data_IF_859089511264
#
_entry.id   IF_859089511264
#
_cell.length_a   1.000
_cell.length_b   1.000
_cell.length_c   1.000
_cell.angle_alpha   90.00
_cell.angle_beta   90.00
_cell.angle_gamma   90.00
#
_symmetry.space_group_name_H-M   'P 1'
#
loop_
_entity.id
_entity.type
_entity.pdbx_description
1 polymer ?
#
# COMPACT_ATOMS: atom_id res chain seq x y z
N UNK A 1 -28.05 11.04 13.23
CA UNK A 1 -27.84 10.30 11.40
C UNK A 1 -28.07 8.64 11.81
N UNK A 2 -28.18 7.58 10.68
CA UNK A 2 -28.36 6.57 10.62
C UNK A 2 -27.57 5.75 11.46
N UNK A 3 -28.24 4.68 12.59
CA UNK A 3 -27.24 4.02 13.33
C UNK A 3 -27.38 2.55 13.50
N UNK A 4 -26.35 2.22 13.03
CA UNK A 4 -26.13 0.33 12.64
C UNK A 4 -26.77 -0.13 14.48
N UNK A 5 -27.50 -1.21 13.84
CA UNK A 5 -27.94 -1.70 15.42
C UNK A 5 -29.07 -3.07 14.79
N UNK A 6 -28.08 -4.08 15.11
CA UNK A 6 -27.88 -4.96 16.13
C UNK A 6 -26.60 -5.61 16.03
N UNK A 7 -25.76 -6.12 16.96
CA UNK A 7 -24.47 -6.95 16.87
C UNK A 7 -24.51 -7.67 15.32
N UNK A 8 -23.11 -8.09 14.76
CA UNK A 8 -22.72 -9.42 14.07
C UNK A 8 -23.81 -9.35 13.21
N UNK A 9 -23.91 -7.96 12.14
CA UNK A 9 -24.96 -8.00 10.90
C UNK A 9 -24.61 -7.46 9.77
N UNK A 10 -25.27 -8.13 8.49
CA UNK A 10 -25.27 -6.99 7.46
C UNK A 10 -26.47 -5.86 7.25
N UNK A 11 -25.93 -5.08 7.32
CA UNK A 11 -26.57 -3.97 7.06
C UNK A 11 -26.92 -3.09 5.54
N UNK A 12 -28.30 -3.40 5.05
CA UNK A 12 -28.42 -2.58 3.83
C UNK A 12 -29.59 -1.74 3.46
N UNK A 13 -29.22 -0.20 3.23
CA UNK A 13 -29.97 0.88 3.58
C UNK A 13 -29.59 1.82 2.08
N UNK A 14 -30.74 1.91 0.95
CA UNK A 14 -30.35 2.59 -0.09
C UNK A 14 -31.94 3.78 -0.39
N UNK A 15 -31.19 5.04 -0.80
CA UNK A 15 -31.88 6.04 -1.06
C UNK A 15 -32.05 6.38 -2.83
N UNK A 16 -33.02 6.54 -3.55
CA UNK A 16 -33.18 7.32 -4.61
C UNK A 16 -33.22 8.50 -4.59
N UNK A 17 -32.12 8.91 -5.98
CA UNK A 17 -32.26 10.80 -6.22
C UNK A 17 -32.13 10.72 -7.42
N UNK A 18 -32.68 12.21 -7.74
CA UNK A 18 -32.79 12.22 -9.40
C UNK A 18 -31.46 11.62 -9.80
N UNK A 19 -31.87 11.03 -10.86
CA UNK A 19 -30.84 10.50 -12.19
C UNK A 19 -29.94 11.95 -12.45
N UNK A 20 -28.39 11.53 -12.70
CA UNK A 20 -27.62 12.13 -12.97
C UNK A 20 -26.56 11.49 -13.36
N UNK A 21 -26.01 12.34 -14.63
CA UNK A 21 -24.54 11.64 -14.65
C UNK A 21 -23.20 12.95 -14.26
N UNK A 22 -21.90 12.83 -14.05
CA UNK A 22 -21.10 13.95 -13.91
C UNK A 22 -20.35 13.91 -15.32
N UNK A 23 -20.75 13.75 -16.38
CA UNK A 23 -19.98 14.27 -17.65
C UNK A 23 -20.29 15.54 -17.67
N UNK A 24 -18.91 15.75 -17.88
CA UNK A 24 -18.30 17.76 -18.16
C UNK A 24 -18.67 18.43 -16.61
N UNK A 25 -18.49 17.47 -15.57
CA UNK A 25 -18.72 17.96 -14.33
C UNK A 25 -17.86 17.48 -13.09
N UNK A 26 -17.48 17.94 -12.14
CA UNK A 26 -16.91 17.39 -11.16
C UNK A 26 -17.82 16.33 -10.18
N UNK A 27 -17.61 15.63 -9.62
CA UNK A 27 -18.74 14.58 -9.05
C UNK A 27 -17.93 14.75 -7.28
N UNK A 28 -18.91 14.78 -6.25
CA UNK A 28 -18.41 15.26 -4.77
C UNK A 28 -19.30 14.15 -4.13
N UNK A 29 -18.49 13.22 -3.64
CA UNK A 29 -19.81 11.95 -2.51
C UNK A 29 -18.75 12.85 -1.17
N UNK A 30 -19.77 13.10 -0.17
CA UNK A 30 -18.95 13.47 0.94
C UNK A 30 -20.50 13.23 2.11
N UNK A 31 -19.60 12.31 2.99
CA UNK A 31 -20.24 12.46 4.23
C UNK A 31 -19.46 11.82 5.66
N UNK A 32 -20.81 12.03 7.07
CA UNK A 32 -19.71 11.98 7.81
C UNK A 32 -20.04 10.59 8.56
N UNK A 33 -19.12 10.04 9.11
CA UNK A 33 -19.13 8.44 9.89
C UNK A 33 -18.70 8.89 11.37
N UNK A 34 -19.24 8.21 12.48
CA UNK A 34 -18.92 7.89 13.67
C UNK A 34 -18.88 6.82 14.39
N UNK A 35 -17.74 6.15 14.29
CA UNK A 35 -17.55 4.66 15.43
C UNK A 35 -17.29 4.88 16.32
N UNK A 36 -18.62 5.43 17.12
CA UNK A 36 -19.08 6.00 18.64
C UNK A 36 -18.67 4.21 19.29
N UNK A 37 -18.85 3.11 19.09
CA UNK A 37 -18.64 1.85 19.76
C UNK A 37 -17.56 1.70 20.01
N UNK A 38 -16.53 2.39 19.22
CA UNK A 38 -14.87 1.62 18.88
C UNK A 38 -14.93 0.47 18.29
N UNK A 39 -15.15 0.53 17.40
CA UNK A 39 -15.17 -0.14 15.79
C UNK A 39 -14.16 -1.00 15.99
N UNK A 40 -14.44 -2.75 15.88
CA UNK A 40 -12.83 -3.07 15.96
C UNK A 40 -13.17 -3.75 14.57
N UNK A 41 -14.15 -4.52 13.73
CA UNK A 41 -14.30 -4.88 12.81
C UNK A 41 -15.64 -4.68 11.86
N UNK A 42 -15.28 -3.80 10.78
CA UNK A 42 -16.61 -3.49 10.25
C UNK A 42 -16.39 -2.27 9.19
N UNK A 43 -17.42 -2.41 8.43
CA UNK A 43 -17.53 -1.86 7.14
C UNK A 43 -17.96 0.17 7.32
N UNK A 44 -17.55 1.53 7.30
CA UNK A 44 -18.52 2.49 7.05
C UNK A 44 -17.96 3.38 5.78
N UNK A 45 -18.44 2.48 4.52
CA UNK A 45 -18.31 3.13 3.38
C UNK A 45 -19.39 3.14 3.09
N UNK A 46 -19.93 3.74 1.67
CA UNK A 46 -21.30 4.35 1.09
C UNK A 46 -21.00 4.07 -0.71
N UNK A 47 -21.59 3.16 -0.75
CA UNK A 47 -22.13 2.66 -2.31
C UNK A 47 -22.53 3.90 -3.07
N UNK A 48 -22.48 4.57 -4.57
CA UNK A 48 -22.91 4.67 -5.45
C UNK A 48 -23.48 3.66 -6.52
N UNK A 49 -24.85 3.94 -6.94
CA UNK A 49 -25.62 2.84 -8.28
C UNK A 49 -25.92 3.74 -8.97
N UNK A 50 -25.57 3.10 -10.67
CA UNK A 50 -26.27 3.83 -11.49
C UNK A 50 -27.51 2.26 -12.13
N UNK A 51 -28.54 3.45 -12.93
CA UNK A 51 -29.03 2.57 -13.52
C UNK A 51 -30.29 2.30 -12.21
N UNK A 52 -31.38 1.35 -13.15
CA UNK A 52 -32.32 0.80 -12.48
C UNK A 52 -32.24 -0.42 -11.16
N UNK A 53 -32.05 -0.13 -9.94
CA UNK A 53 -31.83 -1.37 -9.24
C UNK A 53 -33.04 -1.84 -8.15
N UNK A 54 -33.28 -2.79 -7.78
CA UNK A 54 -34.27 -3.32 -6.66
C UNK A 54 -34.05 -3.05 -5.16
N UNK A 55 -34.24 -2.16 -4.83
CA UNK A 55 -33.52 -1.50 -3.58
C UNK A 55 -33.65 -2.49 -2.46
N UNK A 56 -35.38 -3.22 -2.69
CA UNK A 56 -36.19 -4.07 -1.99
C UNK A 56 -34.75 -5.48 -1.54
N UNK A 57 -34.20 -5.45 -2.95
CA UNK A 57 -33.04 -6.89 -2.59
C UNK A 57 -31.35 -6.21 -2.77
N UNK A 58 -31.12 -4.73 -2.38
CA UNK A 58 -30.19 -4.55 -2.72
C UNK A 58 -29.03 -5.24 -1.53
N UNK A 59 -28.03 -5.51 -1.90
CA UNK A 59 -27.14 -6.55 -1.37
C UNK A 59 -25.69 -6.22 -1.42
N UNK A 60 -24.73 -6.78 -1.12
CA UNK A 60 -23.25 -6.65 -1.61
C UNK A 60 -23.06 -7.69 -2.79
N UNK A 61 -23.96 -8.25 -3.26
CA UNK A 61 -23.87 -8.68 -4.81
C UNK A 61 -24.53 -7.28 -5.78
N UNK A 62 -25.28 -6.31 -5.21
CA UNK A 62 -25.24 -5.49 -6.60
C UNK A 62 -24.77 -4.51 -6.78
N UNK A 63 -24.50 -4.48 -7.89
CA UNK A 63 -23.55 -3.83 -8.75
C UNK A 63 -23.70 -2.23 -8.20
N UNK A 64 -22.26 -1.93 -7.92
CA UNK A 64 -22.42 -0.67 -7.50
C UNK A 64 -21.18 0.34 -9.14
N UNK A 65 -21.09 1.55 -8.75
CA UNK A 65 -20.85 2.38 -9.85
C UNK A 65 -18.91 2.53 -8.75
N UNK A 66 -19.61 3.35 -7.62
CA UNK A 66 -18.43 4.17 -6.46
C UNK A 66 -18.62 3.09 -5.60
N UNK A 67 -17.56 2.69 -4.49
CA UNK A 67 -17.92 2.17 -3.10
C UNK A 67 -16.28 3.44 -2.66
N UNK A 68 -16.84 4.07 -1.43
CA UNK A 68 -16.08 4.87 -1.09
C UNK A 68 -16.06 4.76 0.53
N UNK A 69 -15.08 4.87 1.06
CA UNK A 69 -14.86 5.29 2.92
C UNK A 69 -14.33 4.64 3.61
N UNK A 70 -14.29 4.84 4.99
CA UNK A 70 -13.91 4.12 5.88
C UNK A 70 -14.27 2.37 6.08
N UNK A 71 -12.61 1.40 6.41
CA UNK A 71 -13.49 -0.06 6.54
C UNK A 71 -11.92 -0.35 7.55
N UNK A 72 -12.10 -0.94 8.64
CA UNK A 72 -12.04 -1.43 9.72
C UNK A 72 -11.86 -2.76 9.74
N UNK A 73 -10.71 -3.17 10.02
CA UNK A 73 -11.13 -4.99 10.21
C UNK A 73 -9.78 -5.33 11.01
N UNK A 74 -10.01 -5.33 12.69
CA UNK A 74 -8.62 -5.73 13.44
C UNK A 74 -7.26 -4.80 13.21
N UNK A 75 -6.19 -5.43 13.28
CA UNK A 75 -5.24 -4.47 12.77
C UNK A 75 -4.57 -4.58 11.09
N UNK A 76 -5.41 -5.49 10.49
CA UNK A 76 -4.92 -5.86 9.09
C UNK A 76 -5.47 -4.90 8.28
N UNK A 77 -6.71 -4.24 8.62
CA UNK A 77 -7.38 -3.29 7.88
C UNK A 77 -7.98 -2.14 8.08
N UNK A 78 -7.10 -1.08 7.95
CA UNK A 78 -7.63 0.57 8.70
C UNK A 78 -7.23 1.73 7.55
N UNK A 79 -8.78 1.50 5.95
CA UNK A 79 -8.13 1.90 5.24
C UNK A 79 -9.04 2.85 4.58
N UNK A 80 -9.12 4.00 3.66
CA UNK A 80 -10.51 4.28 2.93
C UNK A 80 -10.38 3.70 1.41
N UNK A 81 -11.84 2.50 1.12
CA UNK A 81 -12.25 2.10 0.38
C UNK A 81 -12.10 3.31 -0.77
N UNK A 82 -11.36 3.56 -1.84
CA UNK A 82 -12.22 4.71 -3.33
C UNK A 82 -12.36 3.31 -4.23
N UNK A 83 -13.33 2.90 -4.94
CA UNK A 83 -13.19 1.72 -5.80
C UNK A 83 -14.44 2.05 -6.87
N UNK A 84 -13.70 2.03 -7.78
CA UNK A 84 -14.23 2.55 -9.22
C UNK A 84 -14.55 1.13 -9.73
N UNK A 85 -15.90 1.18 -10.60
CA UNK A 85 -16.36 0.19 -11.33
C UNK A 85 -16.29 1.15 -12.46
N UNK A 86 -15.35 -0.27 -13.56
CA UNK A 86 -15.64 0.02 -15.21
C UNK A 86 -15.15 -1.34 -15.71
N UNK A 87 -15.89 -1.48 -17.09
CA UNK A 87 -16.36 -2.85 -17.86
C UNK A 87 -16.71 -4.16 -16.90
N UNK A 88 -17.93 -3.56 -16.08
CA UNK A 88 -18.39 -4.30 -15.06
C UNK A 88 -17.34 -5.18 -14.18
N UNK A 89 -16.38 -4.42 -13.68
CA UNK A 89 -15.17 -5.00 -12.94
C UNK A 89 -15.11 -4.06 -11.65
N UNK A 90 -14.64 -3.93 -10.15
CA UNK A 90 -14.73 -3.19 -9.44
C UNK A 90 -13.15 -3.06 -9.28
N UNK A 91 -12.24 -2.08 -9.75
CA UNK A 91 -11.10 -1.55 -9.44
C UNK A 91 -10.85 -0.56 -8.16
N UNK A 92 -9.90 -1.45 -7.55
CA UNK A 92 -9.46 -1.08 -6.04
C UNK A 92 -8.65 -0.46 -6.55
N UNK A 93 -8.15 0.91 -5.60
CA UNK A 93 -7.04 2.05 -5.58
C UNK A 93 -5.80 1.40 -5.10
N UNK A 94 -4.63 1.41 -5.93
CA UNK A 94 -3.36 1.23 -5.59
C UNK A 94 -3.08 1.77 -4.17
N UNK A 95 -3.69 3.04 -4.03
CA UNK A 95 -2.63 3.57 -2.98
C UNK A 95 -3.35 3.46 -1.65
N UNK A 96 -2.40 3.14 -0.30
CA UNK A 96 -2.85 2.97 0.55
C UNK A 96 -3.46 4.51 1.39
N UNK A 97 -4.54 4.25 1.12
CA UNK A 97 -5.38 5.69 2.16
C UNK A 97 -5.51 5.07 3.69
N UNK A 98 -5.15 5.97 5.13
CA UNK A 98 -5.56 5.44 6.30
C UNK A 98 -6.65 5.66 6.95
N UNK A 99 -7.80 5.26 7.34
CA UNK A 99 -8.68 6.10 8.01
C UNK A 99 -8.39 6.17 9.52
N UNK A 100 -9.08 7.24 10.24
CA UNK A 100 -9.30 7.41 11.24
C UNK A 100 -9.99 6.38 11.78
N UNK A 101 -9.98 6.15 13.47
CA UNK A 101 -10.00 4.94 14.13
C UNK A 101 -10.65 5.18 15.44
N UNK A 102 -10.75 6.91 15.95
CA UNK A 102 -11.02 7.18 17.03
C UNK A 102 -12.68 6.95 17.42
N UNK A 103 -13.20 7.07 18.36
CA UNK A 103 -14.43 7.40 18.33
C UNK A 103 -15.24 8.42 17.84
N UNK A 104 -14.91 9.33 17.62
CA UNK A 104 -15.22 11.33 17.20
C UNK A 104 -15.66 10.82 15.49
N UNK A 105 -16.49 11.86 15.51
CA UNK A 105 -17.34 12.20 14.26
C UNK A 105 -15.83 12.17 13.02
N UNK A 106 -16.17 11.68 12.31
CA UNK A 106 -15.10 12.36 11.03
C UNK A 106 -15.77 12.26 9.32
N UNK A 107 -15.56 14.07 8.74
CA UNK A 107 -16.34 13.74 7.39
C UNK A 107 -15.11 12.54 6.50
N UNK A 108 -15.30 11.83 5.45
CA UNK A 108 -14.88 11.56 4.40
C UNK A 108 -15.41 12.07 2.62
N UNK A 109 -14.55 12.52 2.18
CA UNK A 109 -15.05 13.27 0.90
C UNK A 109 -14.20 12.90 -0.27
N UNK A 110 -14.77 12.64 -1.37
CA UNK A 110 -13.99 12.10 -2.37
C UNK A 110 -14.53 12.80 -3.56
N UNK A 111 -13.51 13.65 -4.65
CA UNK A 111 -13.88 14.35 -5.36
C UNK A 111 -13.13 14.21 -6.58
N UNK A 112 -13.88 13.52 -7.80
CA UNK A 112 -13.42 13.23 -9.21
C UNK A 112 -13.91 14.71 -10.39
N UNK A 113 -12.65 14.85 -11.11
CA UNK A 113 -12.87 15.95 -11.89
C UNK A 113 -12.93 15.48 -13.09
N UNK A 114 -12.93 16.51 -14.29
CA UNK A 114 -13.28 16.05 -15.74
C UNK A 114 -12.58 15.70 -16.24
N UNK A 115 -10.98 16.25 -15.97
CA UNK A 115 -9.48 15.81 -16.65
C UNK A 115 -8.83 14.60 -15.86
N UNK A 116 -9.81 13.51 -15.08
CA UNK A 116 -9.55 12.43 -14.57
C UNK A 116 -8.32 12.41 -13.58
N UNK A 117 -8.84 14.03 -13.02
CA UNK A 117 -7.93 13.62 -11.07
C UNK A 117 -8.97 13.24 -10.32
N UNK A 118 -8.49 13.01 -9.07
CA UNK A 118 -9.50 12.95 -7.77
C UNK A 118 -8.47 13.50 -6.59
N UNK A 119 -9.47 13.45 -5.52
CA UNK A 119 -8.71 14.14 -4.18
C UNK A 119 -9.67 13.18 -3.28
N UNK A 120 -9.36 12.80 -2.34
CA UNK A 120 -9.96 12.11 -1.13
C UNK A 120 -8.94 13.09 -0.39
N UNK A 121 -10.44 13.80 0.59
CA UNK A 121 -10.27 14.48 1.83
C UNK A 121 -10.97 13.48 2.96
N UNK A 122 -10.21 14.21 4.40
CA UNK A 122 -10.59 13.84 5.97
C UNK A 122 -11.04 15.36 6.52
N UNK A 123 -11.99 15.48 6.59
CA UNK A 123 -12.21 16.00 8.08
C UNK A 123 -11.57 17.89 7.00
N UNK A 124 -11.95 17.50 6.20
CA UNK A 124 -11.48 18.96 5.06
C UNK A 124 -9.79 18.98 4.50
N UNK A 125 -9.10 17.92 5.48
CA UNK A 125 -7.85 18.01 5.21
C UNK A 125 -7.44 16.97 3.65
N UNK A 126 -7.04 17.46 2.36
CA UNK A 126 -6.72 15.93 1.52
C UNK A 126 -5.63 15.32 2.19
N UNK A 127 -5.76 14.10 2.11
CA UNK A 127 -5.34 13.06 2.83
C UNK A 127 -4.74 12.56 0.98
N UNK A 128 -4.90 12.67 -0.22
CA UNK A 128 -4.72 11.75 -1.17
C UNK A 128 -4.50 12.74 -2.07
N UNK A 129 -4.06 12.55 -3.63
CA UNK A 129 -4.86 12.95 -4.65
C UNK A 129 -4.15 12.69 -5.97
N UNK A 130 -4.23 12.05 -7.27
CA UNK A 130 -3.88 11.86 -8.29
C UNK A 130 -4.86 11.76 -9.37
N UNK A 131 -4.08 10.79 -10.17
CA UNK A 131 -4.76 10.71 -11.22
C UNK A 131 -5.72 8.79 -11.73
N UNK A 132 -7.14 8.71 -11.96
CA UNK A 132 -7.61 7.72 -12.16
C UNK A 132 -6.94 6.89 -13.38
N UNK A 133 -5.70 7.16 -13.99
CA UNK A 133 -5.14 6.65 -14.88
C UNK A 133 -3.86 5.94 -14.24
N UNK A 134 -3.25 6.07 -13.48
CA UNK A 134 -2.31 5.69 -12.38
C UNK A 134 -2.57 5.54 -11.46
N UNK A 135 -3.47 5.56 -10.48
CA UNK A 135 -4.19 5.12 -9.09
C UNK A 135 -5.01 4.07 -9.28
N UNK A 136 -5.36 3.59 -10.60
CA UNK A 136 -6.02 2.15 -10.59
C UNK A 136 -5.63 1.55 -11.63
N UNK A 137 -5.94 0.31 -11.84
CA UNK A 137 -5.74 -0.69 -12.36
C UNK A 137 -7.10 -0.85 -13.71
N UNK A 138 -7.33 0.26 -14.22
CA UNK A 138 -8.54 0.29 -15.20
C UNK A 138 -8.18 0.00 -16.67
N UNK A 139 -7.21 0.76 -16.60
CA UNK A 139 -6.24 0.90 -17.88
C UNK A 139 -4.86 0.00 -18.16
N UNK A 140 -4.39 -0.81 -18.88
CA UNK A 140 -3.35 -1.16 -19.21
C UNK A 140 -1.79 0.04 -18.90
N UNK A 141 -1.01 -0.07 -18.46
CA UNK A 141 0.07 0.60 -18.26
C UNK A 141 0.28 1.81 -19.78
N UNK A 142 0.47 2.96 -19.77
CA UNK A 142 0.81 3.51 -21.03
C UNK A 142 2.19 3.29 -21.67
N UNK A 143 3.03 2.68 -20.80
CA UNK A 143 4.40 1.98 -21.49
C UNK A 143 4.61 1.05 -20.76
N UNK A 144 5.40 -0.01 -21.51
CA UNK A 144 5.49 -0.92 -21.17
C UNK A 144 7.47 -0.98 -21.89
N UNK A 145 7.80 -2.20 -20.70
CA UNK A 145 9.33 -2.66 -21.23
C UNK A 145 9.32 -3.15 -23.00
N UNK A 146 9.97 -3.08 -23.48
CA UNK A 146 10.25 -3.38 -25.15
C UNK A 146 10.68 -4.94 -24.38
N UNK A 147 9.70 -5.52 -24.98
CA UNK A 147 9.96 -7.11 -24.65
C UNK A 147 10.88 -7.72 -25.40
N UNK A 148 10.92 -7.00 -26.84
CA UNK A 148 12.12 -7.24 -28.28
C UNK A 148 13.40 -7.12 -27.55
N UNK A 149 13.07 -6.12 -26.40
CA UNK A 149 15.30 -5.17 -26.35
C UNK A 149 15.48 -6.27 -25.53
N UNK A 150 17.05 -6.55 -26.39
CA UNK A 150 18.07 -7.39 -25.42
C UNK A 150 19.14 -6.37 -25.06
N UNK A 151 19.82 -6.98 -23.99
CA UNK A 151 21.19 -6.51 -23.06
C UNK A 151 22.11 -6.23 -24.23
N UNK A 152 22.55 -5.05 -24.57
CA UNK A 152 23.98 -5.02 -25.58
C UNK A 152 25.45 -5.99 -25.18
N UNK A 153 25.83 -6.39 -25.70
CA UNK A 153 27.13 -7.67 -25.64
C UNK A 153 27.71 -6.49 -25.26
N UNK A 154 28.38 -5.04 -25.22
CA UNK A 154 29.02 -4.39 -25.02
C UNK A 154 28.78 -3.51 -23.65
N UNK A 155 27.68 -3.96 -23.25
CA UNK A 155 27.21 -3.21 -22.02
C UNK A 155 27.58 -3.94 -20.50
N UNK A 156 28.41 -3.33 -20.05
CA UNK A 156 28.89 -4.31 -18.46
C UNK A 156 28.23 -2.98 -17.51
N UNK A 157 27.56 -4.71 -16.49
CA UNK A 157 26.76 -3.92 -15.71
C UNK A 157 27.51 -4.71 -14.42
N UNK A 158 28.40 -5.13 -14.62
CA UNK A 158 29.04 -5.58 -13.03
C UNK A 158 29.73 -4.07 -12.70
N UNK A 159 29.38 -3.72 -11.46
CA UNK A 159 30.32 -2.93 -11.15
C UNK A 159 31.35 -3.01 -10.30
N UNK A 160 31.73 -4.27 -10.50
CA UNK A 160 33.17 -4.76 -9.93
C UNK A 160 33.33 -5.83 -10.91
N UNK A 161 35.14 -5.74 -10.70
CA UNK A 161 36.10 -6.52 -11.17
C UNK A 161 36.69 -7.06 -10.83
N UNK A 162 37.92 -8.18 -10.93
CA UNK A 162 38.91 -8.71 -9.79
C UNK A 162 40.13 -7.69 -10.87
N UNK A 163 40.84 -7.41 -9.82
CA UNK A 163 41.89 -5.91 -9.81
C UNK A 163 42.95 -7.42 -11.09
N UNK A 164 43.25 -7.02 -11.94
CA UNK A 164 43.98 -7.07 -13.07
C UNK A 164 45.83 -7.27 -12.31
N UNK A 165 45.88 -6.13 -11.32
CA UNK A 165 47.07 -6.07 -10.87
C UNK A 165 47.43 -6.50 -9.11
N UNK A 166 46.19 -7.05 -9.00
CA UNK A 166 46.40 -8.25 -8.09
C UNK A 166 46.57 -9.44 -7.99
N UNK A 167 47.73 -9.76 -8.43
CA UNK A 167 48.26 -11.22 -8.78
C UNK A 167 48.49 -12.22 -7.06
N UNK A 168 48.05 -13.22 -7.20
CA UNK A 168 48.14 -14.34 -5.96
C UNK A 168 50.04 -14.50 -5.82
N UNK A 169 50.65 -13.69 -4.71
CA UNK A 169 52.09 -14.01 -4.58
C UNK A 169 52.65 -15.20 -4.72
N UNK A 170 53.87 -15.47 -5.02
CA UNK A 170 54.25 -16.94 -5.57
C UNK A 170 54.48 -17.50 -4.14
N UNK A 171 54.04 -18.69 -3.72
CA UNK A 171 54.52 -19.50 -2.44
C UNK A 171 53.00 -19.21 -1.51
N UNK A 172 51.96 -18.51 -2.20
CA UNK A 172 51.10 -18.06 -1.14
C UNK A 172 50.09 -19.21 -0.73
N UNK A 173 49.97 -20.79 -1.80
CA UNK A 173 49.66 -21.75 -1.31
C UNK A 173 50.37 -22.66 -1.07
N UNK A 174 51.49 -22.38 -0.62
CA UNK A 174 52.86 -23.20 -0.02
C UNK A 174 52.89 -23.24 1.19
N UNK A 175 52.18 -22.24 1.86
CA UNK A 175 51.58 -22.17 3.21
C UNK A 175 50.96 -22.36 4.10
N UNK A 176 51.47 -23.70 4.34
CA UNK A 176 50.89 -24.95 5.10
C UNK A 176 49.58 -24.51 6.59
N UNK A 177 48.15 -24.24 6.61
CA UNK A 177 47.76 -24.05 7.72
C UNK A 177 48.05 -24.47 9.07
N UNK A 178 48.76 -25.52 9.20
CA UNK A 178 49.14 -26.06 10.57
C UNK A 178 50.84 -26.37 10.32
N UNK A 179 51.58 -25.95 11.46
CA UNK A 179 53.46 -26.12 11.30
C UNK A 179 53.78 -26.78 13.00
N UNK A 180 54.29 -27.82 12.75
CA UNK A 180 54.79 -28.19 14.25
C UNK A 180 55.13 -27.05 15.07
N UNK A 181 55.20 -27.48 16.60
CA UNK A 181 54.81 -26.62 17.33
C UNK A 181 56.64 -26.25 17.94
N UNK A 182 57.35 -24.93 17.26
CA UNK A 182 58.36 -25.00 17.53
C UNK A 182 59.20 -24.73 18.81
N UNK A 183 58.52 -24.56 19.89
CA UNK A 183 58.40 -24.40 21.29
C UNK A 183 57.82 -25.76 21.67
N UNK A 184 57.17 -26.84 21.51
CA UNK A 184 57.21 -28.02 21.79
C UNK A 184 58.34 -28.61 22.21
N UNK A 185 58.71 -29.14 23.09
CA UNK A 185 59.79 -29.73 24.13
C UNK A 185 59.39 -31.59 24.48
N UNK A 186 60.35 -32.36 23.96
CA UNK A 186 59.70 -34.05 24.62
C UNK A 186 59.43 -34.03 25.67
N UNK A 187 57.98 -34.42 26.39
CA UNK A 187 58.45 -34.77 28.14
C UNK A 187 59.43 -35.06 28.50
N UNK A 188 59.79 -35.29 29.81
CA UNK A 188 60.47 -35.88 30.28
C UNK A 188 60.33 -37.40 30.80
N UNK A 189 59.11 -37.45 30.74
CA UNK A 189 58.45 -39.04 31.21
C UNK A 189 58.01 -39.68 30.07
N UNK A 190 58.35 -39.18 28.53
CA UNK A 190 58.16 -39.95 27.24
C UNK A 190 58.61 -40.82 26.89
N UNK A 191 58.31 -42.49 26.61
CA UNK A 191 59.15 -43.90 26.80
C UNK A 191 58.88 -44.05 25.06
N UNK A 192 59.64 -43.97 24.52
CA UNK A 192 59.68 -44.21 22.72
C UNK A 192 59.16 -45.72 22.93
N UNK A 193 59.51 -46.42 23.47
CA UNK A 193 59.13 -48.24 23.89
C UNK A 193 57.35 -48.29 23.97
N UNK A 194 56.87 -47.66 24.72
CA UNK A 194 55.59 -47.61 25.44
C UNK A 194 54.53 -46.97 24.61
N UNK A 195 54.96 -45.53 24.03
CA UNK A 195 54.20 -44.41 23.89
C UNK A 195 54.08 -44.36 22.60
N UNK A 196 55.34 -44.83 21.72
CA UNK A 196 55.63 -44.80 20.66
C UNK A 196 56.57 -43.39 19.87
N UNK A 197 57.27 -43.39 18.71
CA UNK A 197 57.96 -42.11 18.47
C UNK A 197 57.17 -40.98 18.91
N UNK A 198 57.74 -40.02 19.63
CA UNK A 198 57.56 -38.85 19.95
C UNK A 198 57.33 -37.78 18.74
N UNK A 199 56.20 -37.24 18.34
CA UNK A 199 55.85 -36.01 16.83
C UNK A 199 55.32 -34.96 17.60
N UNK A 200 56.17 -33.69 17.69
CA UNK A 200 55.64 -32.56 18.13
C UNK A 200 54.31 -32.39 17.90
N UNK A 201 53.33 -31.37 18.56
CA UNK A 201 51.85 -31.05 17.94
C UNK A 201 51.85 -30.24 17.00
N UNK A 202 50.95 -29.97 16.69
CA UNK A 202 50.70 -28.76 15.27
C UNK A 202 50.22 -28.38 16.11
N UNK A 203 50.28 -26.40 15.86
CA UNK A 203 50.00 -25.58 16.15
C UNK A 203 49.49 -24.77 14.90
N UNK A 204 48.47 -23.78 14.38
CA UNK A 204 47.84 -22.55 13.49
C UNK A 204 49.02 -22.15 13.40
N UNK A 205 49.64 -22.26 11.68
CA UNK A 205 50.67 -21.37 11.11
C UNK A 205 50.20 -19.74 10.91
N UNK A 206 50.98 -18.92 11.96
CA UNK A 206 50.54 -17.44 11.95
C UNK A 206 50.28 -16.77 10.69
N UNK A 207 51.47 -17.45 9.98
CA UNK A 207 51.63 -16.76 7.77
C UNK A 207 50.77 -17.38 7.41
N UNK A 208 49.54 -18.69 7.94
CA UNK A 208 48.84 -18.79 6.23
C UNK A 208 47.27 -17.66 6.75
N UNK A 209 47.01 -17.36 5.84
CA UNK A 209 46.43 -15.99 5.59
C UNK A 209 44.91 -16.30 5.27
N UNK A 210 44.61 -17.98 5.03
CA UNK A 210 43.51 -18.57 4.37
C UNK A 210 43.77 -18.13 2.78
N UNK A 211 42.64 -18.79 1.84
CA UNK A 211 42.28 -18.78 1.04
C UNK A 211 42.47 -17.89 0.07
N UNK A 212 43.52 -17.64 -0.96
CA UNK A 212 43.50 -16.10 -2.03
C UNK A 212 42.73 -15.88 -2.16
N UNK A 213 42.19 -14.39 -1.91
CA UNK A 213 41.00 -14.07 -2.84
C UNK A 213 41.78 -12.87 -3.86
N UNK A 214 41.19 -12.63 -5.06
CA UNK A 214 41.51 -11.62 -5.87
C UNK A 214 40.48 -10.15 -5.21
N UNK A 215 41.52 -9.62 -5.21
CA UNK A 215 41.10 -8.21 -5.03
C UNK A 215 39.84 -7.75 -5.81
N UNK A 216 38.70 -7.01 -5.73
CA UNK A 216 37.91 -6.02 -6.93
C UNK A 216 38.12 -4.73 -6.83
N UNK A 217 38.18 -4.25 -7.97
CA UNK A 217 38.30 -2.36 -8.22
C UNK A 217 36.89 -2.69 -8.93
N UNK A 218 36.04 -1.01 -8.75
CA UNK A 218 35.07 -0.81 -9.49
C UNK A 218 35.90 -0.68 -10.50
N UNK A 219 34.80 -1.05 -11.67
CA UNK A 219 35.03 -1.43 -12.93
C UNK A 219 34.72 -0.16 -13.67
N UNK A 220 36.03 0.04 -14.50
CA UNK A 220 35.76 1.73 -15.47
C UNK A 220 34.59 1.63 -16.16
N UNK A 221 34.33 0.31 -17.21
CA UNK A 221 33.59 0.28 -18.02
C UNK A 221 31.86 0.65 -17.55
N UNK A 222 31.86 -0.06 -16.23
CA UNK A 222 30.54 0.14 -15.57
C UNK A 222 29.10 1.11 -16.25
N UNK A 223 28.54 0.72 -16.95
CA UNK A 223 27.13 1.42 -17.30
C UNK A 223 26.06 1.14 -16.56
N UNK A 224 25.88 0.53 -15.54
CA UNK A 224 25.08 0.30 -14.93
C UNK A 224 24.22 -0.83 -15.04
N UNK A 225 23.08 -1.09 -14.00
CA UNK A 225 22.41 -2.39 -14.40
C UNK A 225 21.37 -2.10 -15.25
N UNK A 226 21.65 -3.31 -16.60
CA UNK A 226 21.00 -2.91 -17.88
C UNK A 226 18.82 -3.35 -18.01
N UNK A 227 18.60 -1.71 -18.06
CA UNK A 227 17.49 -2.14 -18.09
C UNK A 227 17.05 -2.02 -19.65
N UNK A 228 15.53 -2.84 -20.14
CA UNK A 228 14.90 -2.99 -21.19
C UNK A 228 14.34 -1.26 -21.34
N UNK A 229 14.21 -0.78 -22.72
CA UNK A 229 13.70 0.35 -22.58
C UNK A 229 12.22 0.78 -22.82
N UNK A 230 11.65 1.91 -21.88
CA UNK A 230 9.90 2.11 -22.09
C UNK A 230 9.85 2.06 -23.53
N UNK A 231 8.65 1.69 -24.00
CA UNK A 231 8.02 1.68 -25.16
C UNK A 231 6.20 2.11 -24.74
N UNK A 232 5.71 2.52 -25.60
CA UNK A 232 4.75 3.36 -26.13
C UNK A 232 3.62 1.10 -25.68
N UNK A 233 2.46 0.86 -25.00
CA UNK A 233 1.67 0.19 -25.04
C UNK A 233 1.02 0.10 -25.82
N UNK A 234 0.86 -1.03 -26.72
CA UNK A 234 -0.05 -0.92 -27.92
C UNK A 234 -1.14 -1.18 -27.49
N UNK A 235 -1.41 -2.47 -26.36
CA UNK A 235 -2.95 -1.78 -25.82
C UNK A 235 -3.21 -1.19 -24.99
N UNK A 236 -2.96 0.38 -24.82
CA UNK A 236 -3.64 0.67 -24.22
C UNK A 236 -3.67 2.40 -25.50
N UNK A 237 -5.27 2.27 -25.14
CA UNK A 237 -5.97 2.81 -25.69
C UNK A 237 -6.77 4.01 -24.53
N UNK A 238 -6.66 5.25 -24.68
CA UNK A 238 -7.10 6.65 -24.36
C UNK A 238 -8.54 6.62 -24.32
N UNK A 239 -8.67 7.08 -22.69
CA UNK A 239 -10.32 6.95 -22.41
C UNK A 239 -10.65 8.63 -21.89
N UNK A 240 -11.15 9.37 -22.56
CA UNK A 240 -11.15 10.52 -21.60
C UNK A 240 -11.95 11.02 -21.11
N UNK A 241 -13.26 9.97 -21.44
CA UNK A 241 -14.44 10.03 -20.20
C UNK A 241 -14.24 8.92 -18.82
N UNK A 242 -12.53 8.99 -18.92
CA UNK A 242 -12.71 7.42 -17.93
C UNK A 242 -13.26 7.81 -16.44
N UNK A 243 -13.45 8.90 -15.97
CA UNK A 243 -13.60 9.81 -14.85
C UNK A 243 -15.59 9.69 -14.54
N UNK A 244 -16.16 9.45 -16.30
CA UNK A 244 -17.41 9.73 -16.15
C UNK A 244 -18.50 8.18 -15.18
N UNK A 245 -19.45 8.49 -14.75
CA UNK A 245 -20.26 7.08 -14.32
C UNK A 245 -21.67 7.96 -14.85
N UNK A 246 -22.18 7.43 -15.80
CA UNK A 246 -23.66 7.78 -15.94
C UNK A 246 -24.69 6.94 -15.56
N UNK A 247 -25.56 7.73 -15.63
CA UNK A 247 -27.17 7.51 -14.78
C UNK A 247 -27.24 7.02 -13.09
N UNK A 248 -26.55 7.94 -12.65
CA UNK A 248 -26.05 8.16 -11.12
C UNK A 248 -27.69 8.22 -10.44
N UNK A 249 -27.91 7.19 -9.84
CA UNK A 249 -29.54 7.56 -9.28
C UNK A 249 -29.76 7.01 -8.31
N UNK A 250 -29.13 6.18 -7.44
CA UNK A 250 -28.83 5.86 -5.93
C UNK A 250 -27.76 6.11 -5.39
N UNK A 251 -27.78 6.09 -3.78
CA UNK A 251 -26.74 5.61 -2.89
C UNK A 251 -27.15 5.00 -1.64
N UNK A 252 -26.15 4.26 -1.13
CA UNK A 252 -27.03 2.74 0.25
C UNK A 252 -25.41 2.40 0.62
N UNK A 253 -25.90 2.13 2.17
CA UNK A 253 -25.32 1.16 2.85
C UNK A 253 -25.11 -0.04 2.90
N UNK A 254 -24.19 -0.94 2.58
CA UNK A 254 -24.24 -1.94 2.36
C UNK A 254 -22.52 -2.47 3.02
N UNK A 255 -23.07 -3.04 4.46
CA UNK A 255 -21.72 -3.22 5.45
C UNK A 255 -21.99 -4.29 6.37
N UNK A 256 -20.81 -5.05 6.77
CA UNK A 256 -20.89 -6.17 7.85
C UNK A 256 -20.64 -5.19 8.83
N UNK A 257 -21.00 -5.26 10.17
CA UNK A 257 -20.26 -5.16 11.10
C UNK A 257 -20.39 -6.03 12.73
N UNK A 258 -19.24 -6.17 13.03
CA UNK A 258 -19.22 -7.10 14.07
C UNK A 258 -19.79 -6.34 15.00
N UNK A 259 -19.15 -5.17 15.94
CA UNK A 259 -19.78 -4.06 16.63
C UNK A 259 -20.63 -3.49 16.17
N UNK A 260 -22.13 -3.56 16.83
CA UNK A 260 -22.83 -2.20 15.67
C UNK A 260 -22.78 -1.08 16.85
N UNK A 261 -23.11 0.36 15.83
CA UNK A 261 -23.28 1.91 16.94
C UNK A 261 -22.76 2.88 16.24
N UNK A 262 -22.04 2.33 14.55
CA UNK A 262 -21.73 3.52 14.08
C UNK A 262 -22.76 4.08 13.60
N UNK A 263 -22.51 5.62 13.50
CA UNK A 263 -23.62 6.81 12.66
C UNK A 263 -23.20 7.26 11.64
N UNK A 264 -23.96 7.51 10.75
CA UNK A 264 -23.94 8.03 9.07
C UNK A 264 -24.58 9.15 9.18
N UNK A 265 -24.26 10.42 8.81
CA UNK A 265 -25.00 11.63 8.70
C UNK A 265 -24.02 12.48 7.56
N UNK A 266 -24.97 13.23 7.36
CA UNK A 266 -24.26 14.86 6.26
C UNK A 266 -24.20 14.50 4.75
N UNK A 267 -25.09 13.62 4.44
CA UNK A 267 -24.56 12.58 3.11
C UNK A 267 -24.92 13.40 2.01
N UNK A 268 -23.94 13.73 0.97
CA UNK A 268 -24.34 14.94 0.28
C UNK A 268 -23.57 14.24 -1.25
N UNK A 269 -24.01 14.30 -2.28
CA UNK A 269 -23.57 14.37 -3.83
C UNK A 269 -24.00 15.54 -4.15
N UNK A 270 -23.29 15.89 -4.57
CA UNK A 270 -23.06 17.06 -5.53
C UNK A 270 -21.73 17.35 -6.59
N UNK A 271 -21.86 18.71 -7.32
CA UNK A 271 -20.45 19.05 -8.14
C UNK A 271 -19.48 20.40 -7.96
N UNK A 272 -19.71 20.67 -6.47
CA UNK A 272 -19.19 21.77 -6.20
C UNK A 272 -18.09 21.60 -4.89
N UNK A 273 -17.27 21.26 -5.31
CA UNK A 273 -16.18 21.12 -4.03
C UNK A 273 -16.16 22.33 -2.60
N UNK A 274 -16.06 23.34 -2.75
CA UNK A 274 -16.32 24.33 -2.36
C UNK A 274 -17.85 24.51 -1.49
N UNK A 275 -18.71 23.81 -1.62
CA UNK A 275 -20.12 23.70 -1.09
C UNK A 275 -19.68 22.59 -0.49
N UNK A 276 -18.91 21.42 -0.66
CA UNK A 276 -19.02 20.33 0.58
C UNK A 276 -17.98 20.86 1.49
N UNK A 277 -17.37 21.50 1.05
CA UNK A 277 -15.91 21.96 2.18
C UNK A 277 -17.19 22.60 3.22
N UNK A 278 -17.90 24.08 2.84
CA UNK A 278 -18.81 24.59 3.44
C UNK A 278 -19.67 24.23 4.38
N UNK A 279 -20.48 22.76 3.82
CA UNK A 279 -21.37 22.06 4.32
C UNK A 279 -20.20 21.28 5.49
N UNK A 280 -19.16 20.87 5.47
CA UNK A 280 -18.60 20.28 6.38
C UNK A 280 -18.40 21.22 7.41
N UNK A 281 -17.72 22.65 7.23
CA UNK A 281 -17.42 22.82 7.98
C UNK A 281 -18.70 23.85 9.14
N UNK A 282 -19.97 23.88 8.46
CA UNK A 282 -20.88 23.98 8.93
C UNK A 282 -22.06 23.53 10.04
N UNK A 283 -21.56 21.96 9.40
CA UNK A 283 -22.52 20.73 10.73
C UNK A 283 -20.96 20.07 11.37
N UNK A 284 -19.92 18.95 10.83
CA UNK A 284 -19.45 18.88 11.88
C UNK A 284 -18.34 19.99 12.44
N UNK A 285 -17.54 20.65 11.53
CA UNK A 285 -16.62 21.45 12.40
C UNK A 285 -17.22 22.59 13.13
N UNK A 286 -18.44 22.48 13.43
CA UNK A 286 -18.89 23.47 14.32
C UNK A 286 -19.34 23.11 15.77
N UNK A 287 -19.09 21.45 15.63
CA UNK A 287 -19.07 20.53 16.59
C UNK A 287 -18.32 19.62 17.05
N UNK A 288 -17.32 19.89 16.36
CA UNK A 288 -16.19 18.45 16.79
C UNK A 288 -15.74 18.74 18.37
N UNK A 289 -15.22 20.17 18.50
CA UNK A 289 -14.71 20.46 19.68
C UNK A 289 -15.69 20.55 20.87
N UNK A 290 -16.83 20.61 20.72
CA UNK A 290 -17.94 19.98 21.58
C UNK A 290 -17.66 18.95 22.13
N UNK A 291 -17.97 17.88 20.76
CA UNK A 291 -17.76 16.47 20.65
C UNK A 291 -16.44 16.17 21.76
N UNK A 292 -15.70 16.66 21.22
CA UNK A 292 -14.07 16.27 22.06
C UNK A 292 -14.61 16.52 23.37
N UNK A 293 -14.35 17.33 23.90
CA UNK A 293 -14.47 17.86 25.31
C UNK A 293 -15.44 17.33 25.87
N UNK A 294 -16.68 16.61 25.36
CA UNK A 294 -17.34 15.86 26.05
C UNK A 294 -16.98 14.46 25.93
N UNK A 295 -16.63 14.13 24.84
CA UNK A 295 -16.08 12.51 24.97
C UNK A 295 -14.62 12.40 26.35
N UNK A 296 -14.11 13.76 26.25
CA UNK A 296 -12.74 13.28 26.99
C UNK A 296 -13.26 13.55 28.49
N UNK A 297 -14.27 14.41 28.86
CA UNK A 297 -14.88 14.90 29.82
C UNK A 297 -15.49 13.49 30.46
N UNK A 298 -16.06 12.50 29.94
CA UNK A 298 -16.31 11.37 30.04
C UNK A 298 -15.27 10.33 30.32
N UNK A 299 -14.54 10.12 29.53
CA UNK A 299 -13.58 9.61 30.02
C UNK A 299 -12.46 9.66 30.94
N UNK A 300 -12.06 11.31 31.16
CA UNK A 300 -11.72 11.31 32.98
C UNK A 300 -12.58 11.19 34.04
N UNK A 301 -13.87 10.96 33.75
CA UNK A 301 -15.29 10.47 34.78
C UNK A 301 -15.20 9.05 35.01
N UNK A 302 -14.44 8.67 34.16
CA UNK A 302 -14.66 7.15 34.50
C UNK A 302 -13.41 5.91 34.49
#
# INVERSE_FOLDING_TARGET
GIQTNPDYRFFALSAQFPEFSNKDKTLVIQYSVKHEQKLDCGGGYIKLLSGDIDQKTFSGETNYSIMFGPDICGYSTKKVHAILTHDGKNHLIKKDITCETDQLTHVYTFIIRPDSTYSVLIDNKEKESGSLYSDWSILPPRQIKDPDAKKPEDWDDKEYIPDPEDKKPEGYDDIPNEITDPDAKKPEDWDDEEDGEWTPPTIPNPEYKGPWKQKKIKNPNFKGKWKAPLIDNPEFKDVPDLYVFPNLNYVGFELWQVKSGTIFDNILICNDPEYAVKLAEETWAKHKDVWFNSFEGIRCAC
#
